data_IF_548316075445
#
_entry.id   IF_548316075445
#
_cell.length_a   1.000
_cell.length_b   1.000
_cell.length_c   1.000
_cell.angle_alpha   90.00
_cell.angle_beta   90.00
_cell.angle_gamma   90.00
#
_symmetry.space_group_name_H-M   'P 1'
#
loop_
_entity.id
_entity.type
_entity.pdbx_description
1 polymer ?
#
# COMPACT_ATOMS: atom_id res chain seq x y z
N UNK A 1 1.66 7.11 12.16
CA UNK A 1 0.54 6.94 11.65
C UNK A 1 -0.48 6.89 12.27
N UNK A 2 -1.46 7.51 13.05
CA UNK A 2 -2.61 7.73 13.82
C UNK A 2 -3.80 7.39 12.98
N UNK A 3 -4.75 6.49 13.66
CA UNK A 3 -6.14 6.47 13.20
C UNK A 3 -7.14 7.61 13.44
N UNK A 4 -6.64 8.64 14.14
CA UNK A 4 -7.59 10.00 14.42
C UNK A 4 -7.42 10.92 12.90
N UNK A 5 -6.42 11.12 12.95
CA UNK A 5 -5.98 11.19 11.38
C UNK A 5 -6.85 10.47 10.17
N UNK A 6 -6.61 9.10 10.08
CA UNK A 6 -7.40 8.45 9.04
C UNK A 6 -8.89 8.61 8.92
N UNK A 7 -9.27 8.85 10.16
CA UNK A 7 -10.15 8.25 10.91
C UNK A 7 -11.18 10.26 9.98
N UNK A 8 -10.38 11.23 10.39
CA UNK A 8 -10.96 12.44 9.72
C UNK A 8 -11.07 13.00 8.45
N UNK A 9 -10.00 12.76 7.86
CA UNK A 9 -9.84 11.98 6.20
C UNK A 9 -10.66 11.17 5.80
N UNK A 10 -11.14 10.15 6.46
CA UNK A 10 -12.07 9.04 5.75
C UNK A 10 -13.82 10.13 6.07
N UNK A 11 -13.86 10.49 7.07
CA UNK A 11 -14.82 11.39 7.40
C UNK A 11 -15.50 12.77 6.57
N UNK A 12 -14.64 13.01 6.30
CA UNK A 12 -14.77 13.93 5.07
C UNK A 12 -14.65 13.82 3.87
N UNK A 13 -14.45 12.61 3.21
CA UNK A 13 -14.64 11.84 2.04
C UNK A 13 -16.25 11.39 1.91
N UNK A 14 -16.70 10.93 2.82
CA UNK A 14 -17.87 10.39 3.14
C UNK A 14 -18.95 10.87 3.04
N UNK A 15 -18.70 12.24 3.97
CA UNK A 15 -19.45 13.40 3.68
C UNK A 15 -20.06 13.50 2.35
N UNK A 16 -18.63 14.09 1.81
CA UNK A 16 -18.81 14.68 0.10
C UNK A 16 -19.28 12.78 -0.50
N UNK A 17 -19.07 11.74 -0.55
CA UNK A 17 -20.37 10.80 -1.06
C UNK A 17 -21.18 10.50 -1.06
N UNK A 18 -21.99 11.09 0.51
CA UNK A 18 -23.37 10.92 0.85
C UNK A 18 -23.98 12.37 0.18
N UNK A 19 -23.43 13.57 0.25
CA UNK A 19 -24.17 14.75 -0.53
C UNK A 19 -24.70 14.03 -1.88
N UNK A 20 -23.17 13.51 -2.33
CA UNK A 20 -23.57 13.40 -3.58
C UNK A 20 -24.82 12.35 -4.13
N UNK A 21 -24.97 11.21 -3.95
CA UNK A 21 -25.91 10.17 -3.57
C UNK A 21 -27.16 10.42 -3.18
N UNK A 22 -27.63 11.44 -2.05
CA UNK A 22 -28.52 12.30 -1.94
C UNK A 22 -29.22 13.25 -2.97
N UNK A 23 -28.21 13.99 -4.27
CA UNK A 23 -28.40 14.39 -4.86
C UNK A 23 -29.15 13.52 -6.19
N UNK A 24 -28.77 12.23 -6.47
CA UNK A 24 -29.27 11.30 -7.34
C UNK A 24 -30.41 10.93 -7.07
N UNK A 25 -31.33 10.79 -8.08
CA UNK A 25 -32.45 10.16 -7.73
C UNK A 25 -32.20 8.68 -7.63
N UNK A 26 -33.05 8.00 -6.77
CA UNK A 26 -33.09 6.77 -6.15
C UNK A 26 -32.78 5.68 -6.98
N UNK A 27 -31.22 4.84 -7.40
CA UNK A 27 -30.75 4.22 -8.12
C UNK A 27 -31.25 3.23 -7.73
N UNK A 28 -30.84 2.39 -8.58
CA UNK A 28 -31.36 0.45 -8.30
C UNK A 28 -31.23 -0.16 -7.13
N UNK A 29 -31.59 -0.77 -6.20
CA UNK A 29 -31.99 -1.82 -5.34
C UNK A 29 -30.57 -2.67 -5.07
N UNK A 30 -29.62 -2.99 -6.26
CA UNK A 30 -28.33 -4.08 -5.69
C UNK A 30 -27.52 -3.84 -5.61
N UNK A 31 -26.74 -1.90 -5.49
CA UNK A 31 -25.83 -2.03 -5.41
C UNK A 31 -25.77 -2.08 -3.28
N UNK A 32 -24.75 -2.25 -2.65
CA UNK A 32 -24.55 -2.51 -1.17
C UNK A 32 -24.91 -0.59 -0.86
N UNK A 33 -25.91 -0.63 0.39
CA UNK A 33 -25.77 0.69 0.32
C UNK A 33 -24.88 1.44 1.27
N UNK A 34 -24.35 2.42 0.07
CA UNK A 34 -22.75 3.39 0.82
C UNK A 34 -22.92 4.09 1.81
N UNK A 35 -24.54 4.33 2.44
CA UNK A 35 -24.72 4.50 4.02
C UNK A 35 -24.15 3.30 4.82
N UNK A 36 -24.64 2.41 4.84
CA UNK A 36 -24.14 1.16 5.58
C UNK A 36 -22.88 1.27 5.48
N UNK A 37 -22.03 0.92 4.49
CA UNK A 37 -20.84 0.91 4.21
C UNK A 37 -19.88 2.37 4.79
N UNK A 38 -20.19 2.99 4.96
CA UNK A 38 -19.67 4.41 5.77
C UNK A 38 -19.90 4.11 7.42
N UNK A 39 -21.32 3.59 7.60
CA UNK A 39 -21.48 3.30 8.98
C UNK A 39 -21.01 2.54 9.52
N UNK A 40 -20.80 1.16 8.65
CA UNK A 40 -19.55 -0.13 9.21
C UNK A 40 -18.15 0.87 9.55
N UNK A 41 -17.34 1.43 8.56
CA UNK A 41 -16.47 1.96 8.61
C UNK A 41 -16.17 3.06 10.01
N UNK A 42 -16.95 3.80 10.38
CA UNK A 42 -17.32 4.56 11.70
C UNK A 42 -17.36 4.10 13.00
N UNK A 43 -18.13 2.92 12.80
CA UNK A 43 -17.92 1.80 13.92
C UNK A 43 -16.45 1.13 13.95
N UNK A 44 -16.11 0.87 13.24
CA UNK A 44 -14.81 0.46 12.90
C UNK A 44 -13.80 1.03 13.56
N UNK A 45 -13.90 2.61 13.26
CA UNK A 45 -13.20 3.56 13.69
C UNK A 45 -12.54 3.71 14.89
N UNK A 46 -14.22 3.34 15.53
CA UNK A 46 -13.97 3.42 16.83
C UNK A 46 -13.86 2.14 17.60
N UNK A 47 -13.90 1.32 17.35
CA UNK A 47 -13.39 -0.09 17.84
C UNK A 47 -11.92 0.16 18.15
N UNK A 48 -10.66 0.44 16.36
CA UNK A 48 -9.81 0.92 16.91
C UNK A 48 -9.46 1.62 17.52
N UNK A 49 -10.05 2.65 17.72
CA UNK A 49 -9.53 4.06 18.52
C UNK A 49 -9.66 3.27 20.00
N UNK A 50 -10.45 2.68 20.52
CA UNK A 50 -10.57 2.09 21.40
C UNK A 50 -9.61 0.87 22.04
N UNK A 51 -9.11 0.40 20.78
CA UNK A 51 -7.89 -0.78 20.60
C UNK A 51 -6.96 -0.01 20.94
N UNK A 52 -6.55 1.11 20.43
CA UNK A 52 -4.85 1.92 20.75
C UNK A 52 -5.20 2.40 22.07
N UNK A 53 -6.10 2.84 23.04
CA UNK A 53 -6.31 3.39 24.28
C UNK A 53 -6.27 2.25 24.56
N UNK A 54 -6.88 1.19 24.95
CA UNK A 54 -6.34 0.13 25.60
C UNK A 54 -4.48 -0.28 26.02
N UNK A 55 -4.32 -0.58 24.68
CA UNK A 55 -2.77 -0.88 24.44
C UNK A 55 -2.01 0.49 25.08
N UNK A 56 -2.47 1.49 25.23
CA UNK A 56 -1.31 2.61 25.96
C UNK A 56 -1.15 2.49 27.22
N UNK A 57 -2.33 2.01 27.85
CA UNK A 57 -2.54 1.94 29.38
C UNK A 57 -3.46 2.83 29.98
N UNK A 58 -3.96 3.52 28.80
CA UNK A 58 -5.31 4.33 29.28
C UNK A 58 -6.75 4.09 29.58
N UNK A 59 -7.11 2.71 29.30
CA UNK A 59 -8.34 2.30 29.64
C UNK A 59 -7.82 0.74 30.42
N UNK A 60 -9.16 0.84 31.34
CA UNK A 60 -9.00 -0.42 32.27
C UNK A 60 -9.91 -1.67 31.35
N UNK A 61 -10.06 -1.44 30.09
CA UNK A 61 -10.69 -2.74 29.28
C UNK A 61 -9.95 -3.48 29.02
N UNK A 62 -10.28 -4.97 28.75
CA UNK A 62 -9.67 -5.99 28.33
C UNK A 62 -9.07 -5.84 26.56
N UNK A 63 -7.87 -5.87 26.51
CA UNK A 63 -7.29 -5.56 25.09
C UNK A 63 -7.76 -6.70 24.18
N UNK A 64 -8.57 -6.27 22.86
CA UNK A 64 -8.25 -7.05 21.79
C UNK A 64 -7.67 -7.62 21.53
N UNK A 65 -8.50 -9.17 20.95
CA UNK A 65 -7.61 -10.08 20.82
C UNK A 65 -6.67 -10.19 19.58
N UNK A 66 -5.60 -11.09 19.14
CA UNK A 66 -4.80 -10.44 17.98
C UNK A 66 -5.74 -11.13 16.81
N UNK A 67 -6.36 -12.24 16.52
CA UNK A 67 -7.78 -12.58 15.84
C UNK A 67 -8.50 -11.54 15.64
N UNK A 68 -9.18 -10.68 16.15
CA UNK A 68 -9.88 -9.78 16.57
C UNK A 68 -9.59 -8.54 15.50
N UNK A 69 -8.71 -8.03 15.74
CA UNK A 69 -7.62 -7.10 15.37
C UNK A 69 -7.54 -7.15 13.82
N UNK A 70 -7.10 -8.42 13.28
CA UNK A 70 -7.15 -9.32 12.19
C UNK A 70 -7.99 -9.00 11.28
N UNK A 71 -9.19 -9.57 12.39
CA UNK A 71 -10.26 -9.46 11.08
C UNK A 71 -10.97 -7.81 11.02
N UNK A 72 -10.63 -7.49 12.30
CA UNK A 72 -10.69 -5.69 12.02
C UNK A 72 -10.32 -5.25 11.06
N UNK A 73 -8.80 -5.42 11.26
CA UNK A 73 -7.71 -4.42 10.23
C UNK A 73 -8.33 -4.84 8.73
N UNK A 74 -8.55 -6.13 8.64
CA UNK A 74 -8.61 -6.44 6.83
C UNK A 74 -10.24 -6.22 6.05
N UNK A 75 -11.17 -6.47 7.18
CA UNK A 75 -12.47 -5.61 7.02
C UNK A 75 -11.96 -4.02 6.81
N UNK A 76 -11.84 -3.47 7.38
CA UNK A 76 -11.55 -1.92 7.35
C UNK A 76 -10.42 -1.73 6.04
N UNK A 77 -9.65 -2.58 5.24
CA UNK A 77 -9.51 -2.45 4.19
C UNK A 77 -10.26 -2.92 2.92
N UNK A 78 -11.26 -3.60 3.38
CA UNK A 78 -12.28 -4.04 2.45
C UNK A 78 -13.15 -3.29 2.12
N UNK A 79 -13.77 -2.54 3.29
CA UNK A 79 -14.78 -1.07 3.66
C UNK A 79 -13.86 0.01 2.39
N UNK A 80 -12.82 0.31 3.11
CA UNK A 80 -12.05 1.38 1.93
C UNK A 80 -12.49 1.36 0.60
N UNK A 81 -11.94 -0.12 -0.53
CA UNK A 81 -11.89 -0.69 -1.45
C UNK A 81 -13.23 -0.56 -1.91
N UNK A 82 -14.11 -0.95 -1.04
CA UNK A 82 -15.60 -0.94 -1.66
C UNK A 82 -16.25 0.25 -1.74
N UNK A 83 -16.19 1.07 -1.08
CA UNK A 83 -16.37 2.89 -1.09
C UNK A 83 -15.56 3.38 -1.95
N UNK A 84 -14.17 2.97 -2.38
CA UNK A 84 -13.98 3.59 -3.34
C UNK A 84 -14.12 3.36 -4.73
N UNK A 85 -14.91 2.04 -4.77
CA UNK A 85 -15.50 1.58 -5.94
C UNK A 85 -16.73 2.12 -6.17
N UNK A 86 -17.25 2.37 -5.33
CA UNK A 86 -18.93 2.92 -5.38
C UNK A 86 -18.64 4.65 -5.55
N UNK A 87 -17.67 5.26 -5.08
CA UNK A 87 -17.20 6.61 -5.28
C UNK A 87 -16.95 7.03 -6.88
N UNK A 88 -16.07 5.93 -7.36
CA UNK A 88 -15.83 6.33 -8.88
C UNK A 88 -16.62 5.66 -9.71
N UNK A 89 -17.68 4.63 -9.22
CA UNK A 89 -18.94 4.40 -10.48
C UNK A 89 -19.82 5.50 -10.10
N UNK A 90 -19.56 6.36 -9.00
CA UNK A 90 -20.75 7.80 -8.89
C UNK A 90 -19.62 9.00 -9.70
N UNK A 91 -18.83 8.78 -10.67
CA UNK A 91 -18.25 9.58 -11.23
C UNK A 91 -17.21 10.56 -10.44
N UNK A 92 -17.43 10.30 -9.05
CA UNK A 92 -16.54 11.31 -7.68
C UNK A 92 -14.92 10.20 -7.83
N UNK A 93 -14.13 10.55 -9.12
CA UNK A 93 -13.10 10.52 -9.04
C UNK A 93 -11.88 10.07 -8.12
N UNK A 94 -12.09 12.10 -7.58
CA UNK A 94 -11.26 12.41 -7.16
C UNK A 94 -11.41 12.05 -5.55
N UNK A 95 -12.71 11.26 -4.65
CA UNK A 95 -13.14 10.47 -3.60
C UNK A 95 -13.05 9.43 -3.75
N UNK A 96 -13.00 8.67 -5.18
CA UNK A 96 -12.40 7.60 -4.63
C UNK A 96 -10.99 6.87 -4.52
N UNK A 97 -10.00 8.14 -5.59
CA UNK A 97 -8.68 8.19 -5.15
C UNK A 97 -8.44 8.60 -3.57
N UNK A 98 -9.21 9.40 -2.92
CA UNK A 98 -8.67 9.54 -1.46
C UNK A 98 -9.15 8.77 -0.46
N UNK A 99 -10.13 7.98 -0.77
CA UNK A 99 -10.46 6.44 -0.01
C UNK A 99 -9.47 5.61 -0.77
N UNK A 100 -9.07 5.34 -1.83
CA UNK A 100 -8.18 4.12 -1.92
C UNK A 100 -6.59 4.39 -1.10
N UNK A 101 -6.24 6.00 -1.40
CA UNK A 101 -5.39 6.30 -0.67
C UNK A 101 -4.99 5.91 1.09
N UNK A 102 -6.33 5.67 1.73
CA UNK A 102 -6.39 5.74 3.12
C UNK A 102 -6.24 4.10 3.47
N UNK A 103 -6.10 3.08 2.31
CA UNK A 103 -5.40 1.56 2.80
C UNK A 103 -4.16 1.57 3.20
N UNK A 104 -3.40 2.36 2.30
CA UNK A 104 -1.80 2.47 2.64
C UNK A 104 -1.54 2.82 4.39
N UNK A 105 -2.08 4.08 4.75
CA UNK A 105 -1.87 4.86 6.45
C UNK A 105 -2.61 3.41 6.98
N UNK A 106 -3.82 2.53 7.06
CA UNK A 106 -4.47 1.99 7.21
C UNK A 106 -3.31 0.19 7.61
N UNK A 107 -3.01 -0.18 6.12
CA UNK A 107 -2.13 -1.24 5.82
C UNK A 107 -0.70 -1.14 6.99
N UNK A 108 -0.40 -0.05 7.14
CA UNK A 108 1.31 0.43 7.89
C UNK A 108 0.32 0.29 9.15
N UNK A 109 -0.20 0.41 9.46
CA UNK A 109 -0.91 0.11 10.86
C UNK A 109 -1.40 -1.12 11.32
N UNK A 110 -1.71 -2.20 10.61
CA UNK A 110 -1.92 -3.33 10.55
C UNK A 110 -0.70 -3.47 10.83
N UNK A 111 0.37 -3.75 9.93
CA UNK A 111 1.76 -3.95 9.68
C UNK A 111 2.53 -4.30 11.47
N UNK A 112 2.30 -2.45 11.49
CA UNK A 112 2.73 -2.48 13.11
C UNK A 112 2.14 -2.71 14.38
N UNK A 113 1.44 -3.57 14.08
CA UNK A 113 0.73 -4.94 15.62
C UNK A 113 0.72 -6.33 14.96
N UNK A 114 2.14 -6.41 14.08
CA UNK A 114 1.95 -7.85 13.63
C UNK A 114 0.90 -8.57 13.11
N UNK A 115 -0.35 -8.00 12.94
CA UNK A 115 -1.05 -8.06 11.75
C UNK A 115 -0.83 -8.70 10.52
N UNK A 116 -1.56 -9.76 9.76
CA UNK A 116 -1.56 -10.02 8.45
C UNK A 116 -2.24 -9.04 7.70
N UNK A 117 -1.58 -9.07 6.48
CA UNK A 117 -2.42 -8.18 5.79
C UNK A 117 -3.11 -9.56 4.64
N UNK A 118 -4.32 -9.27 4.09
CA UNK A 118 -4.73 -10.40 3.71
C UNK A 118 -5.19 -9.70 1.82
N UNK A 119 -5.46 -8.17 2.17
CA UNK A 119 -5.79 -7.46 1.00
C UNK A 119 -5.17 -6.88 0.56
N UNK A 120 -3.86 -7.10 -0.26
CA UNK A 120 -2.96 -6.44 -0.94
C UNK A 120 -2.97 -5.60 -1.77
N UNK A 121 -3.93 -5.34 -2.88
CA UNK A 121 -4.18 -4.54 -4.15
C UNK A 121 -4.65 -3.33 -3.43
N UNK A 122 -5.39 -2.89 -2.98
CA UNK A 122 -5.48 -1.21 -2.86
C UNK A 122 -4.52 -0.59 -1.82
N UNK A 123 -3.55 -1.36 -0.88
CA UNK A 123 -2.57 -0.79 -0.18
C UNK A 123 -1.20 -0.80 -1.44
N UNK A 124 -1.02 -1.36 -2.16
CA UNK A 124 -0.34 -1.36 -3.51
C UNK A 124 -0.31 -0.46 -4.30
N UNK A 125 -1.75 -0.12 -4.67
CA UNK A 125 -2.07 1.02 -5.66
C UNK A 125 -2.15 2.49 -4.78
N UNK A 126 -2.25 2.25 -3.48
CA UNK A 126 -2.11 3.51 -2.62
C UNK A 126 -0.31 3.77 -2.30
N UNK A 127 0.72 2.96 -2.66
CA UNK A 127 1.69 2.88 -2.51
C UNK A 127 2.52 3.45 -3.45
N UNK A 128 1.83 3.33 -4.99
CA UNK A 128 1.86 3.29 -6.66
C UNK A 128 1.86 4.89 -6.51
N UNK A 129 1.03 5.14 -6.17
CA UNK A 129 0.09 6.98 -5.89
C UNK A 129 0.95 7.64 -5.21
N UNK A 130 1.16 7.25 -4.11
CA UNK A 130 2.23 7.97 -3.06
C UNK A 130 3.64 8.64 -3.76
N UNK A 131 4.18 7.23 -4.14
CA UNK A 131 5.46 7.05 -5.04
C UNK A 131 5.47 7.81 -6.55
N UNK A 132 4.24 8.07 -6.76
CA UNK A 132 4.08 9.22 -7.52
C UNK A 132 4.52 10.35 -7.73
N UNK A 133 3.65 10.58 -6.58
CA UNK A 133 3.52 12.60 -6.45
C UNK A 133 4.88 12.56 -5.62
N UNK A 134 5.54 12.21 -4.65
CA UNK A 134 6.47 12.48 -3.98
C UNK A 134 7.81 12.75 -5.04
N UNK A 135 8.04 13.68 -4.52
CA UNK A 135 9.53 13.87 -5.17
C UNK A 135 10.81 14.39 -4.17
N UNK A 136 10.55 14.77 -2.97
CA UNK A 136 12.08 14.62 -2.32
C UNK A 136 12.54 13.45 -2.03
N UNK A 137 13.77 12.95 -2.09
CA UNK A 137 14.31 12.34 -1.53
C UNK A 137 13.87 11.77 -0.06
N UNK A 138 13.88 12.84 0.77
CA UNK A 138 14.02 12.61 2.04
C UNK A 138 12.16 11.72 2.28
N UNK A 139 11.19 12.06 1.67
CA UNK A 139 9.43 11.85 1.91
C UNK A 139 10.19 10.34 1.22
N UNK A 140 10.76 9.90 -0.45
CA UNK A 140 11.11 8.81 -0.50
C UNK A 140 11.39 7.67 0.41
N UNK A 141 12.41 8.28 1.48
CA UNK A 141 12.99 7.33 2.39
C UNK A 141 11.54 7.21 3.26
N UNK A 142 10.93 7.86 3.68
CA UNK A 142 10.00 7.49 4.58
C UNK A 142 8.87 6.28 3.62
N UNK A 143 8.45 6.94 2.81
CA UNK A 143 7.62 5.49 1.89
C UNK A 143 8.36 4.41 2.02
N UNK A 144 9.61 4.47 1.68
CA UNK A 144 10.39 3.03 1.55
C UNK A 144 10.22 2.81 3.07
N UNK A 145 10.18 3.21 3.87
CA UNK A 145 10.71 2.37 5.09
C UNK A 145 8.92 1.78 5.35
N UNK A 146 7.67 2.63 4.89
CA UNK A 146 6.67 1.92 4.96
C UNK A 146 6.24 0.93 4.19
N UNK A 147 6.33 0.75 2.81
CA UNK A 147 6.73 0.00 2.09
C UNK A 147 7.37 -1.15 2.53
N UNK A 148 8.11 -1.27 3.46
CA UNK A 148 9.44 -2.16 4.36
C UNK A 148 8.69 -2.66 4.95
N UNK A 149 7.76 -1.87 6.14
CA UNK A 149 6.71 -2.38 7.01
C UNK A 149 5.67 -3.44 6.64
N UNK A 150 5.19 -3.05 5.26
CA UNK A 150 3.77 -3.39 4.16
C UNK A 150 4.60 -4.71 4.22
N UNK A 151 5.41 -4.75 3.36
CA UNK A 151 6.32 -6.48 3.10
C UNK A 151 6.74 -7.44 4.18
N UNK A 152 7.17 -7.46 5.55
CA UNK A 152 7.06 -7.78 6.48
C UNK A 152 5.89 -8.66 6.74
N UNK A 153 4.70 -7.66 6.75
CA UNK A 153 3.37 -8.17 7.13
C UNK A 153 2.30 -8.66 6.34
N UNK A 154 2.54 -8.66 5.44
CA UNK A 154 2.01 -9.55 3.83
C UNK A 154 1.82 -11.02 4.62
N UNK A 155 0.88 -12.12 4.30
CA UNK A 155 0.23 -13.01 4.76
C UNK A 155 1.16 -14.08 3.87
N UNK A 156 2.10 -15.04 4.70
CA UNK A 156 2.77 -15.97 3.87
C UNK A 156 2.18 -16.13 2.05
N UNK A 157 0.81 -16.55 2.34
CA UNK A 157 -0.15 -17.32 1.52
C UNK A 157 0.02 -16.55 0.07
N UNK A 158 -0.24 -14.93 0.27
CA UNK A 158 0.18 -13.99 -0.82
C UNK A 158 1.16 -13.97 -1.62
N UNK A 159 2.25 -14.20 -0.90
CA UNK A 159 3.29 -14.08 -1.16
C UNK A 159 4.10 -15.06 -2.17
N UNK A 160 3.76 -16.18 -1.72
CA UNK A 160 3.88 -17.96 -2.53
C UNK A 160 3.11 -17.61 -3.57
N UNK A 161 1.39 -17.34 -3.68
CA UNK A 161 0.88 -17.14 -5.46
C UNK A 161 1.47 -16.14 -6.36
N UNK A 162 2.37 -15.27 -5.76
CA UNK A 162 2.81 -14.02 -6.15
C UNK A 162 3.56 -13.90 -7.90
N UNK A 163 3.68 -15.20 -8.34
CA UNK A 163 4.96 -15.08 -9.63
C UNK A 163 4.00 -14.62 -10.89
N UNK A 164 2.47 -14.73 -10.93
CA UNK A 164 1.68 -14.62 -12.26
C UNK A 164 1.90 -12.88 -12.28
N UNK A 165 1.41 -12.79 -13.23
CA UNK A 165 1.10 -11.76 -14.50
C UNK A 165 0.62 -10.77 -13.67
N UNK A 166 0.93 -9.44 -12.88
CA UNK A 166 0.08 -8.21 -12.36
C UNK A 166 -0.20 -8.59 -10.97
N UNK A 167 0.26 -9.79 -10.23
CA UNK A 167 0.29 -9.66 -9.06
C UNK A 167 0.00 -9.02 -7.79
N UNK A 168 -0.46 -8.40 -7.04
CA UNK A 168 -0.02 -7.26 -5.76
C UNK A 168 1.11 -7.45 -5.41
N UNK A 169 1.65 -8.77 -4.74
CA UNK A 169 2.78 -9.37 -4.22
C UNK A 169 3.76 -8.38 -5.31
N UNK A 170 3.98 -8.85 -6.02
CA UNK A 170 4.69 -8.66 -7.63
C UNK A 170 4.92 -7.16 -7.40
N UNK A 171 4.07 -6.28 -7.76
CA UNK A 171 3.66 -4.86 -7.61
C UNK A 171 4.52 -4.32 -6.83
N UNK A 172 3.92 -4.84 -5.56
CA UNK A 172 4.61 -4.43 -4.06
C UNK A 172 6.11 -4.03 -3.85
N UNK A 173 7.05 -5.27 -4.33
CA UNK A 173 8.09 -5.26 -4.42
C UNK A 173 8.77 -4.43 -5.40
N UNK A 174 8.32 -4.59 -6.95
CA UNK A 174 8.82 -3.71 -7.89
C UNK A 174 8.57 -2.26 -7.08
N UNK A 175 7.16 -1.71 -6.65
CA UNK A 175 7.59 -0.36 -6.41
C UNK A 175 7.67 0.26 -5.01
N UNK A 176 8.42 -1.21 -4.54
CA UNK A 176 9.34 -0.29 -3.10
C UNK A 176 10.88 -0.27 -3.72
N UNK A 177 10.92 -1.21 -5.24
CA UNK A 177 12.17 -1.35 -5.62
C UNK A 177 12.63 0.28 -6.37
N UNK A 178 11.55 0.42 -7.00
CA UNK A 178 11.63 2.27 -7.74
C UNK A 178 11.69 3.31 -6.44
N UNK A 179 10.61 3.24 -5.40
CA UNK A 179 11.04 4.22 -4.25
C UNK A 179 12.43 3.86 -3.81
N UNK A 180 12.75 3.08 -3.44
CA UNK A 180 14.31 2.32 -3.23
C UNK A 180 15.52 3.78 -3.73
N UNK A 181 15.08 3.44 -5.38
CA UNK A 181 15.74 3.88 -6.19
C UNK A 181 16.00 5.56 -6.18
N UNK A 182 14.31 5.96 -6.12
CA UNK A 182 14.43 7.16 -6.02
C UNK A 182 14.71 7.99 -4.86
N UNK A 183 15.13 7.23 -3.58
CA UNK A 183 15.85 7.56 -2.37
C UNK A 183 17.05 8.72 -2.15
N UNK A 184 18.07 8.06 -3.54
CA UNK A 184 19.19 8.50 -4.04
C UNK A 184 20.31 7.78 -3.34
N UNK A 185 19.56 6.94 -1.90
CA UNK A 185 20.43 5.64 -1.59
C UNK A 185 21.19 4.62 -1.77
N UNK A 186 22.02 4.41 -2.02
CA UNK A 186 22.36 3.39 -2.16
C UNK A 186 21.74 1.73 -1.27
N UNK A 187 22.64 2.50 -0.03
CA UNK A 187 21.81 1.45 1.20
C UNK A 187 20.53 0.88 1.39
N UNK A 188 19.54 1.40 0.56
CA UNK A 188 18.23 1.08 0.44
C UNK A 188 17.96 0.68 -0.59
N UNK A 189 18.91 0.08 -1.33
CA UNK A 189 18.66 -0.52 -2.67
C UNK A 189 18.76 -1.59 -3.02
N UNK A 190 20.05 -1.85 -1.83
CA UNK A 190 20.48 -3.28 -2.25
C UNK A 190 19.57 -4.00 -1.62
N UNK A 191 19.04 -4.01 -0.23
CA UNK A 191 17.81 -5.13 0.47
C UNK A 191 16.74 -5.17 -0.58
N UNK A 192 16.46 -4.08 -1.30
CA UNK A 192 15.15 -4.23 -1.94
C UNK A 192 15.36 -4.80 -3.31
N UNK A 193 16.21 -4.75 -4.01
CA UNK A 193 17.06 -5.23 -5.03
C UNK A 193 17.22 -6.77 -4.80
N UNK A 194 17.85 -7.07 -3.88
CA UNK A 194 18.07 -8.85 -3.43
C UNK A 194 16.46 -9.21 -2.80
N UNK A 195 15.92 -8.22 -2.54
CA UNK A 195 14.27 -8.99 -2.75
C UNK A 195 13.53 -9.30 -4.36
N UNK A 196 14.16 -8.44 -5.01
CA UNK A 196 13.86 -8.86 -6.47
C UNK A 196 14.05 -9.70 -6.88
N UNK A 197 15.19 -10.11 -6.63
CA UNK A 197 16.16 -11.43 -7.33
C UNK A 197 16.07 -12.50 -6.64
N UNK A 198 15.54 -12.96 -5.69
CA UNK A 198 15.08 -14.03 -4.59
C UNK A 198 13.59 -14.07 -4.88
N UNK A 199 12.62 -13.44 -4.59
CA UNK A 199 10.90 -13.63 -4.85
C UNK A 199 10.89 -13.49 -6.39
N UNK A 200 11.62 -12.44 -7.28
CA UNK A 200 10.61 -12.41 -8.87
C UNK A 200 12.36 -12.76 -9.98
N UNK A 201 12.46 -13.63 -9.68
CA UNK A 201 13.81 -14.21 -10.71
C UNK A 201 13.68 -13.52 -12.11
N UNK A 202 12.30 -14.04 -12.47
CA UNK A 202 12.00 -14.15 -14.24
C UNK A 202 12.11 -12.16 -14.29
N UNK A 203 11.55 -11.56 -13.23
CA UNK A 203 11.34 -10.18 -13.91
C UNK A 203 12.80 -9.47 -13.28
N UNK A 204 13.80 -9.75 -12.46
CA UNK A 204 14.90 -9.04 -12.10
C UNK A 204 15.97 -8.62 -13.57
N UNK A 205 16.00 -9.58 -14.68
CA UNK A 205 16.56 -9.37 -15.94
C UNK A 205 15.70 -7.68 -16.40
N UNK A 206 14.55 -8.04 -16.88
CA UNK A 206 14.13 -6.79 -16.87
C UNK A 206 13.83 -5.47 -16.14
N UNK A 207 13.76 -5.53 -14.96
CA UNK A 207 13.64 -4.34 -14.13
C UNK A 207 14.80 -4.05 -14.21
N UNK A 208 16.01 -4.72 -13.96
CA UNK A 208 17.60 -3.82 -14.08
C UNK A 208 17.72 -3.01 -15.49
N UNK A 209 17.58 -4.11 -16.45
CA UNK A 209 17.38 -3.35 -17.67
C UNK A 209 17.09 -1.81 -18.01
N UNK A 210 15.54 -2.21 -17.65
CA UNK A 210 14.74 -0.66 -17.60
C UNK A 210 15.22 -0.02 -16.50
N UNK A 211 15.52 0.03 -15.33
CA UNK A 211 16.44 0.58 -14.67
C UNK A 211 17.55 1.61 -15.14
N UNK A 212 18.57 0.84 -15.86
CA UNK A 212 19.65 1.36 -16.59
C UNK A 212 19.39 2.63 -17.41
N UNK A 213 18.31 2.09 -18.59
CA UNK A 213 17.87 3.63 -19.14
C UNK A 213 17.60 4.33 -18.52
N UNK A 214 16.47 4.24 -17.27
CA UNK A 214 16.03 5.53 -16.64
C UNK A 214 16.73 6.77 -16.41
N UNK A 215 18.15 5.40 -15.74
CA UNK A 215 19.16 6.59 -14.72
C UNK A 215 20.02 7.28 -15.59
N UNK A 216 20.32 7.42 -17.16
CA UNK A 216 20.62 8.06 -18.33
C UNK A 216 19.65 8.99 -18.37
N UNK A 217 18.23 8.93 -18.49
CA UNK A 217 17.87 10.19 -18.70
C UNK A 217 17.28 11.07 -18.06
N UNK A 218 17.56 10.53 -16.77
CA UNK A 218 16.93 10.98 -15.24
C UNK A 218 18.18 11.70 -15.13
N UNK A 219 19.39 11.12 -15.13
CA UNK A 219 20.37 11.76 -14.26
C UNK A 219 21.19 11.38 -12.82
N UNK A 220 20.53 10.16 -12.13
CA UNK A 220 20.83 9.93 -11.31
C UNK A 220 22.56 9.97 -10.51
N UNK A 221 22.85 10.27 -9.09
CA UNK A 221 24.22 10.31 -8.71
C UNK A 221 24.72 9.04 -9.05
N UNK A 222 25.86 9.23 -9.37
CA UNK A 222 26.97 8.12 -9.50
C UNK A 222 26.93 6.89 -8.50
N UNK A 223 27.02 7.08 -7.22
CA UNK A 223 26.90 5.94 -6.67
C UNK A 223 25.48 5.03 -6.79
N UNK A 224 24.15 5.57 -7.52
CA UNK A 224 23.34 4.98 -7.01
C UNK A 224 23.55 3.96 -8.68
N UNK A 225 23.82 4.89 -9.37
CA UNK A 225 24.09 4.01 -11.12
C UNK A 225 25.10 2.65 -10.41
N UNK A 226 25.85 2.78 -9.93
CA UNK A 226 27.40 1.91 -9.46
C UNK A 226 25.90 0.55 -8.88
N UNK A 227 25.36 0.85 -8.10
CA UNK A 227 24.60 -0.04 -7.46
C UNK A 227 23.53 -1.09 -8.65
N UNK A 228 23.04 -0.08 -9.27
CA UNK A 228 22.15 -0.25 -10.63
C UNK A 228 22.64 -1.52 -11.45
N UNK A 229 23.83 -0.40 -11.95
CA UNK A 229 25.22 -1.38 -13.27
C UNK A 229 25.39 -2.71 -12.10
N UNK A 230 25.83 -3.32 -11.39
CA UNK A 230 26.26 -4.37 -10.64
C UNK A 230 25.36 -5.68 -10.72
N UNK A 231 23.23 -5.15 -10.46
CA UNK A 231 22.80 -6.14 -10.00
C UNK A 231 22.54 -6.25 -11.65
N UNK A 232 22.02 -5.27 -12.62
CA UNK A 232 22.17 -5.78 -13.90
C UNK A 232 23.40 -6.39 -14.51
N UNK A 233 24.37 -6.49 -14.39
CA UNK A 233 25.57 -7.27 -15.28
C UNK A 233 25.04 -8.71 -13.97
N UNK A 234 25.36 -8.73 -12.92
CA UNK A 234 24.67 -10.03 -12.12
C UNK A 234 23.72 -11.12 -12.38
N UNK A 235 22.53 -10.24 -13.34
CA UNK A 235 21.49 -10.59 -13.82
C UNK A 235 21.51 -11.34 -15.47
N UNK A 236 22.29 -9.86 -16.41
CA UNK A 236 22.48 -9.72 -18.14
C UNK A 236 23.27 -11.29 -17.88
N UNK A 237 24.34 -11.64 -17.16
CA UNK A 237 24.91 -12.95 -17.37
C UNK A 237 24.46 -13.94 -17.25
N UNK A 238 23.74 -14.16 -16.19
CA UNK A 238 22.90 -15.83 -16.05
C UNK A 238 21.96 -16.75 -16.87
N UNK A 239 21.17 -15.65 -18.06
CA UNK A 239 20.67 -15.68 -19.14
C UNK A 239 21.49 -15.63 -20.29
N UNK A 240 22.55 -16.35 -20.22
CA UNK A 240 23.78 -16.42 -21.50
C UNK A 240 24.26 -17.82 -21.78
N UNK A 241 23.86 -18.69 -21.34
CA UNK A 241 24.43 -20.17 -21.17
C UNK A 241 22.69 -20.75 -21.66
N UNK A 242 22.91 -21.04 -22.64
CA UNK A 242 21.73 -22.22 -23.45
C UNK A 242 22.80 -23.54 -23.37
#
# INVERSE_FOLDING_TARGET
>A
MDIAYLYEVFREQAERLLEHLQTQPAGSPEQDDPQRLIGAMSDLCKILRKAEACQAGESTETACQPEELEALGNFGLQLLNDLSEQAAEAELADCARELENLCLPLGVWIARRGVEIQQLAPVVNALAWYANQTRSPEDMQVLYGLATEIVEAVSPHLSEIGTRDLHPWRLLLINRAIVATRTHRPSLMEPAFTAIVEQLPEDAPRFFAEGMQQMDRVGYPEPVRQVMRRFHALFSEKHTLH
#
